data_IF_990687582438
#
_entry.id   IF_990687582438
#
_cell.length_a   1.000
_cell.length_b   1.000
_cell.length_c   1.000
_cell.angle_alpha   90.00
_cell.angle_beta   90.00
_cell.angle_gamma   90.00
#
_symmetry.space_group_name_H-M   'P 1'
#
loop_
_entity.id
_entity.type
_entity.pdbx_description
1 polymer ?
#
# COMPACT_ATOMS: atom_id res chain seq x y z
N UNK A 1 -30.44 45.60 -12.09
CA UNK A 1 -30.04 44.86 -12.91
C UNK A 1 -29.20 44.37 -12.08
N UNK A 2 -28.97 43.17 -11.02
CA UNK A 2 -27.59 42.56 -10.92
C UNK A 2 -27.84 41.56 -10.31
N UNK A 3 -27.48 40.32 -10.68
CA UNK A 3 -28.11 39.07 -10.87
C UNK A 3 -26.71 37.96 -9.84
N UNK A 4 -27.47 37.49 -8.81
CA UNK A 4 -26.19 36.32 -7.94
C UNK A 4 -27.09 35.10 -8.41
N UNK A 5 -26.58 34.07 -8.97
CA UNK A 5 -27.07 32.96 -8.22
C UNK A 5 -26.64 31.94 -7.38
N UNK A 6 -27.73 32.13 -5.97
CA UNK A 6 -27.98 31.60 -5.19
C UNK A 6 -27.86 29.56 -5.39
N UNK A 7 -26.82 29.03 -5.19
CA UNK A 7 -26.97 27.39 -5.97
C UNK A 7 -27.56 26.85 -3.92
N UNK A 8 -28.67 26.69 -4.22
CA UNK A 8 -29.44 25.70 -2.81
C UNK A 8 -29.33 24.17 -3.15
N UNK A 9 -28.60 23.56 -2.91
CA UNK A 9 -28.35 22.70 -2.47
C UNK A 9 -29.46 21.86 -1.69
N UNK A 10 -30.53 20.88 -2.47
CA UNK A 10 -32.11 20.18 -1.39
C UNK A 10 -30.99 18.81 -1.11
N UNK A 11 -30.58 18.27 -0.34
CA UNK A 11 -30.61 16.71 -0.05
C UNK A 11 -31.86 16.25 0.66
N UNK A 12 -32.93 15.30 0.02
CA UNK A 12 -34.03 15.00 0.48
C UNK A 12 -33.61 13.59 1.70
N UNK A 13 -33.98 13.36 2.63
CA UNK A 13 -33.94 12.71 3.35
C UNK A 13 -34.76 11.49 3.42
N UNK A 14 -34.55 10.42 4.10
CA UNK A 14 -35.00 9.15 4.64
C UNK A 14 -35.03 8.03 3.39
N UNK A 15 -34.12 7.08 4.39
CA UNK A 15 -35.28 5.86 4.99
C UNK A 15 -33.96 5.09 6.11
N UNK A 16 -34.17 4.57 7.32
CA UNK A 16 -33.45 4.10 8.51
C UNK A 16 -34.62 3.62 9.03
N UNK A 17 -35.30 2.41 9.21
CA UNK A 17 -36.69 1.75 9.58
C UNK A 17 -35.74 0.99 10.40
N UNK A 18 -36.07 1.19 12.01
CA UNK A 18 -35.75 0.28 13.35
C UNK A 18 -36.76 0.06 14.25
N UNK A 19 -37.60 -0.90 14.67
CA UNK A 19 -38.99 -0.87 15.56
C UNK A 19 -38.58 -0.68 16.77
N UNK A 20 -39.26 0.14 16.96
CA UNK A 20 -39.02 0.45 18.68
C UNK A 20 -39.69 -1.22 19.71
N UNK A 21 -39.45 -0.74 21.05
CA UNK A 21 -40.13 -1.37 22.41
C UNK A 21 -39.30 -0.71 23.51
N UNK A 22 -40.34 0.13 23.82
CA UNK A 22 -40.72 0.50 25.42
C UNK A 22 -40.60 -0.38 26.45
N UNK A 23 -39.93 0.30 27.25
CA UNK A 23 -40.36 0.68 28.52
C UNK A 23 -39.64 1.08 29.65
N UNK A 24 -40.07 1.91 30.53
CA UNK A 24 -40.49 2.78 31.84
C UNK A 24 -39.04 2.77 32.64
N UNK A 25 -39.28 4.07 33.00
CA UNK A 25 -38.27 5.13 33.69
C UNK A 25 -38.83 4.83 35.46
N UNK A 26 -37.18 5.68 35.99
CA UNK A 26 -37.58 5.77 37.52
C UNK A 26 -36.54 6.38 38.02
N UNK A 27 -36.85 7.36 38.08
CA UNK A 27 -35.98 9.14 38.77
C UNK A 27 -36.05 8.68 40.42
N UNK A 28 -35.12 8.91 40.80
CA UNK A 28 -34.87 9.22 42.29
C UNK A 28 -33.11 10.11 42.72
N UNK A 29 -33.77 11.72 42.42
CA UNK A 29 -32.78 12.39 43.19
C UNK A 29 -32.19 11.91 44.60
N UNK A 30 -30.61 12.68 44.63
CA UNK A 30 -30.43 13.73 46.29
C UNK A 30 -29.07 13.63 46.06
N UNK A 31 -28.84 14.99 46.24
CA UNK A 31 -27.31 15.88 46.66
C UNK A 31 -26.94 15.44 47.89
N UNK A 32 -25.51 15.39 48.61
CA UNK A 32 -24.88 16.29 48.81
C UNK A 32 -23.31 15.67 48.60
N UNK A 33 -22.98 17.03 48.89
CA UNK A 33 -21.58 17.52 49.14
C UNK A 33 -20.29 16.58 50.19
N UNK A 34 -18.98 16.76 49.96
CA UNK A 34 -17.88 17.02 50.66
C UNK A 34 -16.77 16.70 50.27
N UNK A 35 -15.90 17.99 49.68
CA UNK A 35 -14.48 17.98 49.39
C UNK A 35 -13.44 16.64 50.62
N UNK A 36 -12.88 16.46 49.67
CA UNK A 36 -11.09 16.01 50.37
C UNK A 36 -10.43 15.99 48.92
N UNK A 37 -9.13 15.79 49.51
CA UNK A 37 -7.98 15.74 48.29
C UNK A 37 -7.15 14.19 48.24
N UNK A 38 -6.54 14.31 47.26
CA UNK A 38 -5.55 13.73 47.00
C UNK A 38 -5.16 12.64 45.29
N UNK A 39 -4.30 12.94 44.67
CA UNK A 39 -4.16 12.26 43.50
C UNK A 39 -3.06 11.70 44.05
N UNK A 40 -2.77 9.79 43.71
CA UNK A 40 -1.43 8.83 43.95
C UNK A 40 -1.13 8.87 43.01
N UNK A 41 -0.15 9.07 42.05
CA UNK A 41 0.58 8.29 41.23
C UNK A 41 1.50 6.55 41.93
N UNK A 42 1.12 5.75 40.66
CA UNK A 42 1.89 4.61 41.22
C UNK A 42 2.46 4.39 39.85
N UNK A 43 4.02 4.18 40.16
CA UNK A 43 4.88 4.06 39.13
C UNK A 43 5.24 2.26 39.31
N UNK A 44 5.37 1.62 38.14
CA UNK A 44 5.52 0.54 37.92
C UNK A 44 7.00 0.30 37.69
N UNK A 45 7.73 -0.40 38.80
CA UNK A 45 8.70 -1.03 39.27
C UNK A 45 9.14 -2.38 38.66
N UNK A 46 9.67 -3.09 37.97
CA UNK A 46 10.07 -4.46 37.29
C UNK A 46 10.97 -5.24 38.59
N UNK A 47 10.27 -6.05 39.42
CA UNK A 47 11.00 -7.39 39.99
C UNK A 47 11.04 -8.64 38.85
N UNK A 48 12.54 -9.06 39.20
CA UNK A 48 12.77 -10.20 38.76
C UNK A 48 12.90 -10.91 39.31
N UNK A 49 12.18 -12.02 39.58
CA UNK A 49 12.81 -13.28 40.02
C UNK A 49 12.70 -14.98 39.36
N UNK A 50 13.49 -15.57 39.48
CA UNK A 50 13.44 -17.34 39.81
C UNK A 50 12.85 -18.06 38.23
N UNK A 51 14.17 -18.75 37.79
CA UNK A 51 14.25 -20.00 36.98
C UNK A 51 13.44 -21.41 37.51
N UNK A 52 12.78 -21.85 36.72
CA UNK A 52 12.98 -23.25 36.45
C UNK A 52 11.04 -24.34 35.93
N UNK A 53 11.30 -24.64 35.61
CA UNK A 53 11.81 -25.66 33.94
C UNK A 53 10.77 -25.86 33.01
N UNK A 54 11.64 -26.52 31.99
CA UNK A 54 11.25 -26.61 30.61
C UNK A 54 9.98 -27.77 30.68
N UNK A 55 8.92 -27.74 30.12
CA UNK A 55 7.46 -28.31 29.50
C UNK A 55 7.46 -28.11 28.42
N UNK A 56 7.34 -28.85 27.03
CA UNK A 56 7.15 -28.56 26.02
C UNK A 56 5.80 -29.31 25.90
N UNK A 57 4.96 -28.05 26.00
CA UNK A 57 3.71 -28.08 25.60
C UNK A 57 3.84 -27.79 23.40
N UNK A 58 3.24 -28.83 23.35
CA UNK A 58 2.84 -29.14 21.44
C UNK A 58 2.23 -28.05 21.19
N UNK A 59 1.89 -26.70 20.63
CA UNK A 59 1.28 -25.70 20.30
C UNK A 59 0.46 -26.17 19.11
N UNK A 60 -1.06 -27.09 19.65
CA UNK A 60 -1.85 -27.48 18.65
C UNK A 60 -3.09 -27.62 19.58
N UNK A 61 -3.21 -26.22 20.24
CA UNK A 61 -4.42 -25.87 20.36
C UNK A 61 -5.34 -24.25 20.65
N UNK A 62 -6.10 -24.50 20.48
CA UNK A 62 -6.67 -23.26 20.17
C UNK A 62 -6.87 -22.35 18.26
N UNK A 63 -7.44 -23.05 17.66
CA UNK A 63 -8.15 -22.72 16.72
C UNK A 63 -9.88 -22.54 16.95
N UNK A 64 -10.35 -22.02 17.02
CA UNK A 64 -11.70 -21.24 17.62
C UNK A 64 -12.84 -22.46 16.74
N UNK A 65 -13.28 -23.60 17.64
CA UNK A 65 -14.51 -24.14 17.40
C UNK A 65 -15.71 -23.65 16.15
N UNK A 66 -15.13 -23.28 14.96
CA UNK A 66 -16.15 -22.26 14.80
C UNK A 66 -17.65 -23.18 14.10
N UNK A 67 -18.73 -22.60 14.73
CA UNK A 67 -19.78 -23.37 14.63
C UNK A 67 -20.30 -23.89 12.67
N UNK A 68 -19.91 -25.55 12.78
CA UNK A 68 -19.75 -26.15 11.36
C UNK A 68 -21.25 -25.74 10.29
N UNK A 69 -21.86 -24.99 10.57
CA UNK A 69 -23.29 -24.70 10.33
C UNK A 69 -23.34 -23.08 9.13
N UNK A 70 -21.97 -22.11 9.52
CA UNK A 70 -22.07 -21.04 9.08
C UNK A 70 -21.35 -21.64 7.36
N UNK A 71 -20.91 -22.64 6.99
CA UNK A 71 -20.79 -22.53 5.09
C UNK A 71 -21.89 -22.99 4.79
N UNK A 72 -22.13 -24.08 5.20
CA UNK A 72 -23.89 -24.18 4.70
C UNK A 72 -24.63 -23.17 4.54
N UNK A 73 -25.17 -21.93 5.62
CA UNK A 73 -25.66 -21.34 5.82
C UNK A 73 -25.14 -20.06 4.79
N UNK A 74 -24.11 -19.97 4.19
CA UNK A 74 -23.31 -19.08 3.02
C UNK A 74 -23.72 -19.74 1.28
N UNK A 75 -23.62 -20.68 1.61
CA UNK A 75 -24.43 -21.84 0.52
C UNK A 75 -25.63 -21.92 0.01
N UNK A 76 -26.28 -21.44 1.27
CA UNK A 76 -27.65 -21.35 1.14
C UNK A 76 -28.23 -19.94 0.77
N UNK A 77 -27.76 -18.72 1.09
CA UNK A 77 -27.86 -17.18 0.91
C UNK A 77 -27.46 -17.21 -0.68
N UNK A 78 -26.11 -17.97 -0.81
CA UNK A 78 -25.50 -17.01 -1.83
C UNK A 78 -26.98 -17.87 -3.51
N UNK A 79 -27.47 -19.44 -2.98
CA UNK A 79 -28.06 -20.01 -4.26
C UNK A 79 -29.70 -19.11 -3.94
N UNK A 80 -30.41 -18.73 -2.51
CA UNK A 80 -31.54 -18.11 -2.51
C UNK A 80 -31.21 -16.59 -3.36
N UNK A 81 -30.30 -16.33 -3.60
CA UNK A 81 -29.96 -15.10 -4.60
C UNK A 81 -29.49 -15.27 -5.94
N UNK A 82 -29.35 -16.47 -6.67
CA UNK A 82 -29.36 -17.27 -7.65
C UNK A 82 -27.59 -17.04 -8.00
N UNK A 83 -26.69 -16.80 -7.12
CA UNK A 83 -25.20 -16.73 -7.17
C UNK A 83 -24.25 -18.06 -6.91
N UNK A 84 -23.90 -18.75 -8.24
CA UNK A 84 -23.18 -19.81 -8.12
C UNK A 84 -21.82 -19.40 -7.82
N UNK A 85 -21.77 -20.52 -6.82
CA UNK A 85 -20.12 -20.67 -6.19
C UNK A 85 -19.27 -21.48 -7.62
N UNK A 86 -18.51 -20.77 -8.72
CA UNK A 86 -18.12 -21.33 -9.55
C UNK A 86 -16.98 -22.09 -8.82
N UNK A 87 -15.49 -23.26 -9.21
CA UNK A 87 -14.99 -24.01 -8.97
C UNK A 87 -13.58 -22.97 -8.46
N UNK A 88 -13.81 -21.85 -8.97
CA UNK A 88 -12.89 -20.97 -8.86
C UNK A 88 -12.50 -20.22 -7.29
N UNK A 89 -13.29 -20.38 -6.11
CA UNK A 89 -13.32 -20.09 -5.02
C UNK A 89 -13.73 -21.34 -3.72
N UNK A 90 -12.20 -21.71 -3.42
CA UNK A 90 -12.49 -23.02 -2.46
C UNK A 90 -13.03 -22.51 -1.12
N UNK A 91 -13.09 -23.41 -0.57
CA UNK A 91 -13.70 -23.70 1.00
C UNK A 91 -12.10 -22.87 1.63
N UNK A 92 -11.43 -22.99 1.74
CA UNK A 92 -9.74 -22.43 2.31
C UNK A 92 -9.66 -21.12 1.70
N UNK A 93 -10.50 -21.02 0.17
CA UNK A 93 -10.23 -18.91 0.04
C UNK A 93 -11.44 -18.62 1.14
N UNK A 94 -12.83 -19.39 1.13
CA UNK A 94 -13.69 -18.71 2.15
C UNK A 94 -13.69 -18.74 3.72
N UNK A 95 -13.34 -19.51 3.99
CA UNK A 95 -12.28 -19.56 5.61
C UNK A 95 -11.35 -18.29 5.98
N UNK A 96 -10.95 -18.13 4.68
CA UNK A 96 -10.21 -16.62 5.08
C UNK A 96 -10.54 -15.65 4.88
N UNK A 97 -12.02 -15.48 4.34
CA UNK A 97 -13.22 -14.33 4.12
C UNK A 97 -13.96 -14.28 5.78
N UNK A 98 -13.92 -15.79 6.19
CA UNK A 98 -14.49 -15.54 7.54
C UNK A 98 -13.84 -15.25 8.76
N UNK A 99 -12.29 -15.89 8.48
CA UNK A 99 -11.34 -15.09 9.84
C UNK A 99 -11.62 -13.83 9.47
N UNK A 100 -10.99 -12.96 8.16
CA UNK A 100 -11.55 -11.48 8.38
C UNK A 100 -12.37 -10.83 8.47
N UNK A 101 -13.76 -11.92 8.49
CA UNK A 101 -15.03 -11.30 8.96
C UNK A 101 -14.89 -10.91 10.66
N UNK A 102 -14.58 -11.59 10.96
CA UNK A 102 -14.23 -11.82 12.51
C UNK A 102 -15.36 -12.48 13.24
N UNK A 103 -15.91 -13.72 12.47
CA UNK A 103 -16.97 -13.98 12.58
C UNK A 103 -18.11 -13.53 12.54
N UNK A 104 -18.41 -12.02 11.93
CA UNK A 104 -19.55 -11.34 10.97
C UNK A 104 -20.09 -11.71 9.90
N UNK A 105 -20.91 -12.66 10.06
CA UNK A 105 -22.18 -13.31 9.17
C UNK A 105 -22.29 -12.20 7.37
N UNK A 106 -22.54 -11.13 8.05
CA UNK A 106 -22.98 -9.88 7.09
C UNK A 106 -21.99 -9.53 6.23
N UNK A 107 -20.69 -9.31 7.28
CA UNK A 107 -19.39 -8.80 6.81
C UNK A 107 -18.87 -10.06 5.59
N UNK A 108 -19.10 -11.03 5.70
CA UNK A 108 -18.52 -12.47 5.13
C UNK A 108 -19.27 -12.70 4.10
N UNK A 109 -20.65 -12.12 4.00
CA UNK A 109 -21.43 -12.74 2.78
C UNK A 109 -21.38 -11.52 1.38
N UNK A 110 -21.31 -10.38 2.15
CA UNK A 110 -20.89 -8.98 1.21
C UNK A 110 -19.60 -9.28 0.79
N UNK A 111 -18.31 -9.93 1.25
CA UNK A 111 -17.29 -9.53 0.91
C UNK A 111 -16.72 -10.51 -0.07
N UNK A 112 -17.41 -12.39 0.24
CA UNK A 112 -17.79 -13.04 -0.74
C UNK A 112 -18.45 -12.47 -1.94
N UNK A 113 -19.89 -11.53 -2.18
CA UNK A 113 -20.70 -11.40 -3.33
C UNK A 113 -19.61 -10.54 -3.92
N UNK A 114 -18.89 -9.29 -3.20
CA UNK A 114 -18.10 -8.36 -4.11
C UNK A 114 -16.54 -8.85 -4.64
N UNK A 115 -16.11 -9.99 -4.15
CA UNK A 115 -14.93 -11.25 -4.70
C UNK A 115 -15.50 -11.79 -5.82
N UNK A 116 -17.15 -12.56 -5.99
CA UNK A 116 -17.37 -13.49 -7.03
C UNK A 116 -17.82 -12.39 -8.25
N UNK A 117 -17.94 -10.67 -7.64
CA UNK A 117 -18.21 -9.86 -9.00
C UNK A 117 -16.64 -9.76 -9.24
N UNK A 118 -16.14 -9.61 -8.35
CA UNK A 118 -14.67 -8.41 -9.34
C UNK A 118 -13.69 -10.02 -9.99
N UNK A 119 -14.18 -11.12 -9.54
CA UNK A 119 -13.66 -12.43 -10.18
C UNK A 119 -14.14 -12.86 -11.62
N UNK A 120 -15.33 -11.87 -11.91
CA UNK A 120 -16.02 -11.51 -13.28
C UNK A 120 -15.75 -11.29 -14.41
N UNK A 121 -14.80 -9.41 -13.26
CA UNK A 121 -15.09 -8.53 -14.15
C UNK A 121 -13.68 -8.00 -14.36
N UNK A 122 -12.95 -8.35 -13.40
CA UNK A 122 -10.57 -8.31 -13.32
C UNK A 122 -10.47 -9.51 -14.09
N UNK A 123 -9.52 -8.86 -14.82
CA UNK A 123 -8.96 -9.72 -16.00
C UNK A 123 -7.45 -9.93 -14.92
N UNK A 124 -7.02 -11.15 -14.93
CA UNK A 124 -5.98 -11.37 -14.55
C UNK A 124 -5.06 -12.07 -15.79
N UNK A 125 -3.74 -11.37 -15.64
CA UNK A 125 -3.12 -11.78 -16.42
C UNK A 125 -2.85 -13.08 -16.64
N UNK A 126 -2.26 -13.80 -17.82
CA UNK A 126 -1.76 -14.89 -18.76
C UNK A 126 -0.79 -14.76 -17.96
N UNK A 127 0.08 -16.36 -17.61
CA UNK A 127 1.45 -16.75 -17.29
C UNK A 127 2.17 -16.13 -18.50
N UNK A 128 2.35 -16.30 -19.88
CA UNK A 128 2.99 -15.80 -20.92
C UNK A 128 3.39 -13.96 -20.47
N UNK A 129 2.09 -13.14 -20.20
CA UNK A 129 1.62 -11.71 -19.60
C UNK A 129 2.70 -11.78 -18.65
N UNK A 130 2.78 -12.62 -17.16
CA UNK A 130 3.19 -11.89 -16.13
C UNK A 130 4.48 -12.34 -16.77
N UNK A 131 5.57 -12.73 -17.66
CA UNK A 131 6.70 -13.22 -17.81
C UNK A 131 7.36 -11.88 -18.39
N UNK A 132 6.10 -11.20 -19.28
CA UNK A 132 6.63 -9.69 -19.53
C UNK A 132 7.32 -8.76 -18.81
N UNK A 133 6.53 -8.86 -17.49
CA UNK A 133 6.98 -8.29 -15.88
C UNK A 133 7.70 -8.87 -15.34
N UNK A 134 8.49 -10.02 -15.58
CA UNK A 134 9.63 -10.48 -14.32
C UNK A 134 10.70 -9.89 -14.19
N UNK A 135 11.12 -8.84 -15.12
CA UNK A 135 11.75 -7.68 -15.10
C UNK A 135 11.70 -6.76 -13.41
N UNK A 136 10.47 -7.30 -13.07
CA UNK A 136 10.08 -5.80 -12.12
C UNK A 136 9.20 -6.38 -10.82
N UNK A 137 8.24 -7.68 -11.54
CA UNK A 137 7.32 -8.54 -10.38
C UNK A 137 7.57 -10.12 -10.37
N UNK A 138 8.48 -10.71 -9.68
CA UNK A 138 8.72 -11.82 -10.23
C UNK A 138 8.38 -12.75 -8.32
N UNK A 139 8.37 -13.97 -8.54
CA UNK A 139 8.82 -14.67 -7.29
C UNK A 139 10.36 -15.32 -6.81
N UNK A 140 10.77 -15.40 -5.67
CA UNK A 140 12.23 -16.16 -5.83
C UNK A 140 11.79 -16.22 -4.30
N UNK A 141 12.24 -17.36 -3.74
CA UNK A 141 12.19 -17.74 -3.02
C UNK A 141 11.87 -17.68 -2.04
N UNK A 142 11.71 -17.95 -0.36
CA UNK A 142 10.60 -18.11 0.79
C UNK A 142 11.12 -17.52 1.75
N UNK A 143 10.49 -16.81 2.81
CA UNK A 143 10.84 -16.67 4.06
C UNK A 143 11.56 -17.35 4.99
N UNK A 144 11.06 -17.52 6.20
CA UNK A 144 11.48 -18.60 7.23
C UNK A 144 10.52 -19.18 7.63
N UNK A 145 9.24 -18.61 7.63
CA UNK A 145 8.26 -20.08 8.07
C UNK A 145 7.53 -20.29 6.69
N UNK A 146 8.33 -20.31 5.46
CA UNK A 146 8.16 -20.84 4.33
C UNK A 146 7.35 -20.31 3.37
N UNK A 147 7.08 -18.93 3.43
CA UNK A 147 6.20 -18.40 2.15
C UNK A 147 6.79 -18.00 1.21
N UNK A 148 6.14 -18.16 0.24
CA UNK A 148 6.48 -18.00 -0.82
C UNK A 148 6.81 -16.16 -0.87
N UNK A 149 7.72 -15.72 -1.29
CA UNK A 149 8.56 -14.42 -1.31
C UNK A 149 8.03 -13.78 -3.08
N UNK A 150 7.47 -12.85 -2.92
CA UNK A 150 7.13 -12.26 -4.10
C UNK A 150 7.76 -10.65 -3.93
N UNK A 151 8.69 -10.48 -5.13
CA UNK A 151 9.86 -9.42 -5.20
C UNK A 151 9.01 -8.05 -6.05
N UNK A 152 8.67 -7.20 -5.73
CA UNK A 152 8.26 -5.89 -6.73
C UNK A 152 9.24 -4.69 -6.65
N UNK A 153 9.45 -4.86 -7.57
CA UNK A 153 10.98 -3.60 -8.01
C UNK A 153 10.06 -2.24 -9.04
N UNK A 154 9.76 -1.76 -7.42
CA UNK A 154 8.01 -0.48 -7.30
C UNK A 154 9.16 0.84 -8.00
N UNK A 155 10.41 1.04 -7.54
CA UNK A 155 10.99 2.22 -8.14
C UNK A 155 11.53 1.94 -9.31
N UNK A 156 11.72 1.09 -9.91
CA UNK A 156 12.47 1.01 -11.50
C UNK A 156 10.90 0.96 -12.39
N UNK A 157 9.93 -0.16 -11.92
CA UNK A 157 8.98 0.76 -12.80
C UNK A 157 8.47 1.90 -12.52
N UNK A 158 8.61 3.23 -11.80
CA UNK A 158 8.47 4.12 -11.52
C UNK A 158 9.09 5.19 -12.17
N UNK A 159 10.74 4.60 -12.42
CA UNK A 159 11.60 5.36 -13.57
C UNK A 159 11.47 4.78 -14.56
N UNK A 160 11.22 3.90 -14.92
CA UNK A 160 10.86 3.24 -16.36
C UNK A 160 9.84 3.27 -17.32
N UNK A 161 8.51 3.01 -16.55
CA UNK A 161 7.38 3.03 -17.25
C UNK A 161 6.66 4.16 -17.42
N UNK A 162 6.23 4.81 -18.61
CA UNK A 162 5.68 5.68 -18.58
C UNK A 162 4.14 5.22 -18.02
N UNK A 163 3.59 6.86 -17.45
CA UNK A 163 2.46 6.89 -16.38
C UNK A 163 1.19 5.95 -16.91
N UNK A 164 1.06 5.94 -18.28
CA UNK A 164 0.26 4.99 -18.68
C UNK A 164 0.46 3.77 -18.66
N UNK A 165 1.38 3.07 -18.67
CA UNK A 165 1.49 1.53 -18.75
C UNK A 165 1.59 1.49 -16.77
N UNK A 166 1.68 2.52 -15.75
CA UNK A 166 2.14 1.71 -14.31
C UNK A 166 0.23 0.93 -13.79
N UNK A 167 -0.73 0.88 -14.52
CA UNK A 167 -1.83 0.89 -14.41
C UNK A 167 -2.20 -1.21 -14.78
N UNK A 168 -1.17 -1.04 -15.84
CA UNK A 168 -0.77 -2.20 -16.17
C UNK A 168 0.19 -3.20 -15.11
N UNK A 169 1.17 -2.52 -14.84
CA UNK A 169 2.44 -3.16 -13.67
C UNK A 169 1.74 -3.16 -12.77
N UNK A 170 0.57 -2.25 -11.78
CA UNK A 170 -0.38 -2.59 -10.46
C UNK A 170 -1.20 -4.02 -10.81
N UNK A 171 -1.64 -3.77 -12.18
CA UNK A 171 -2.61 -5.63 -12.75
C UNK A 171 -1.68 -6.40 -12.37
N UNK A 172 -0.13 -6.36 -13.13
CA UNK A 172 0.51 -7.50 -13.01
C UNK A 172 1.08 -8.37 -11.50
N UNK A 173 0.98 -6.97 -10.83
CA UNK A 173 1.14 -7.25 -9.20
C UNK A 173 -0.31 -7.86 -8.54
N UNK A 174 -1.39 -7.60 -8.94
CA UNK A 174 -2.74 -7.88 -8.28
C UNK A 174 -2.45 -9.55 -9.15
N UNK A 175 -2.40 -9.91 -10.75
CA UNK A 175 -2.23 -10.99 -11.28
C UNK A 175 -0.98 -12.28 -10.61
N UNK A 176 -0.18 -11.68 -10.14
CA UNK A 176 1.37 -12.18 -9.52
C UNK A 176 0.61 -12.83 -7.95
N UNK A 177 0.18 -12.13 -7.00
CA UNK A 177 -0.53 -12.22 -5.71
C UNK A 177 -1.16 -13.44 -6.08
N UNK A 178 -2.50 -12.92 -6.98
CA UNK A 178 -3.19 -14.07 -7.48
C UNK A 178 -2.66 -15.64 -7.92
N UNK A 179 -1.47 -15.41 -8.49
CA UNK A 179 -0.64 -16.78 -8.94
C UNK A 179 -0.26 -17.52 -8.15
N UNK A 180 0.16 -17.11 -7.14
CA UNK A 180 1.37 -17.41 -5.95
C UNK A 180 0.09 -17.94 -4.83
N UNK A 181 -1.33 -17.37 -4.57
CA UNK A 181 -1.92 -17.50 -3.22
C UNK A 181 -2.17 -19.27 -4.27
N UNK A 182 -2.39 -19.40 -5.51
CA UNK A 182 -3.16 -20.10 -6.66
C UNK A 182 -2.33 -21.83 -6.41
N UNK A 183 -1.33 -21.67 -6.57
CA UNK A 183 -0.04 -22.28 -7.16
C UNK A 183 1.50 -22.71 -6.26
N UNK A 184 1.48 -21.58 -5.37
CA UNK A 184 2.82 -21.15 -4.52
C UNK A 184 2.72 -21.79 -3.13
N UNK A 185 1.79 -21.28 -2.58
CA UNK A 185 1.45 -21.20 -1.27
C UNK A 185 1.65 -22.47 -0.92
N UNK A 186 1.61 -22.88 0.69
CA UNK A 186 1.28 -24.04 1.27
C UNK A 186 -0.07 -24.03 1.60
N UNK A 187 -0.68 -25.39 1.42
CA UNK A 187 -2.56 -25.42 2.38
C UNK A 187 -2.30 -25.04 3.97
N UNK A 188 -0.96 -25.28 4.48
CA UNK A 188 -1.66 -24.98 5.72
C UNK A 188 -1.05 -23.48 6.06
N UNK A 189 -0.49 -23.09 5.69
CA UNK A 189 -0.36 -21.53 5.54
C UNK A 189 0.01 -20.93 4.41
N UNK A 190 -1.63 -20.31 3.57
CA UNK A 190 -2.22 -19.86 2.15
C UNK A 190 -0.92 -18.15 2.85
N UNK A 191 -0.29 -18.12 3.00
CA UNK A 191 0.06 -16.45 2.88
C UNK A 191 1.60 -16.53 2.17
N UNK A 192 1.79 -14.68 1.86
CA UNK A 192 2.99 -15.16 1.03
C UNK A 192 3.38 -13.43 1.47
N UNK A 193 4.79 -13.45 1.64
CA UNK A 193 5.19 -12.31 1.98
C UNK A 193 6.04 -11.66 0.81
N UNK A 194 5.98 -10.15 0.57
CA UNK A 194 6.26 -9.46 -0.14
C UNK A 194 7.45 -8.49 0.11
N UNK A 195 8.24 -8.46 -0.51
CA UNK A 195 9.17 -7.24 -0.64
C UNK A 195 8.95 -6.16 -1.84
N UNK A 196 9.08 -5.07 -1.26
CA UNK A 196 8.72 -3.63 -2.14
C UNK A 196 9.86 -3.13 -2.32
N UNK A 197 10.87 -3.16 -3.31
CA UNK A 197 12.53 -2.28 -3.78
C UNK A 197 11.74 -0.93 -4.38
N UNK A 198 12.34 0.09 -3.42
CA UNK A 198 11.91 1.34 -4.29
C UNK A 198 13.00 2.01 -4.99
N UNK A 199 14.34 1.20 -5.15
CA UNK A 199 15.55 2.27 -5.57
C UNK A 199 15.04 2.10 -6.78
N UNK A 200 16.04 4.04 -7.48
CA UNK A 200 15.20 4.72 -8.20
C UNK A 200 14.34 5.37 -8.25
N UNK A 201 13.18 5.45 -7.18
CA UNK A 201 12.44 5.97 -7.24
C UNK A 201 12.13 7.23 -6.78
N UNK A 202 11.88 8.45 -7.69
CA UNK A 202 11.91 9.83 -7.61
C UNK A 202 10.28 10.27 -6.59
N UNK A 203 11.26 11.06 -5.43
CA UNK A 203 10.53 11.42 -4.09
C UNK A 203 8.75 12.57 -4.67
N UNK A 204 8.90 12.88 -6.47
CA UNK A 204 7.89 13.56 -6.69
C UNK A 204 6.99 12.62 -7.82
N UNK A 205 7.21 11.45 -8.18
CA UNK A 205 6.41 11.03 -8.94
C UNK A 205 5.98 9.43 -8.54
N UNK A 206 5.31 9.41 -6.88
CA UNK A 206 4.73 8.47 -6.23
C UNK A 206 3.50 7.92 -6.87
N UNK A 207 3.24 6.40 -7.85
CA UNK A 207 2.35 6.80 -8.56
C UNK A 207 0.65 5.91 -7.14
N UNK A 208 0.68 7.65 -6.34
CA UNK A 208 -0.14 6.67 -5.68
C UNK A 208 -1.50 6.33 -5.51
N UNK A 209 -2.21 7.06 -6.77
CA UNK A 209 -3.52 6.30 -7.48
C UNK A 209 -3.58 4.75 -7.50
N UNK A 210 -2.69 4.36 -8.67
CA UNK A 210 -2.30 2.90 -8.48
C UNK A 210 -1.70 1.88 -7.29
N UNK A 211 -1.15 2.83 -6.10
CA UNK A 211 -0.99 2.02 -4.94
C UNK A 211 -2.18 1.41 -4.32
N UNK A 212 -2.90 2.72 -4.07
CA UNK A 212 -4.49 2.77 -3.56
C UNK A 212 -5.05 1.86 -3.73
N UNK A 213 -5.49 1.63 -5.33
CA UNK A 213 -5.75 0.46 -5.94
C UNK A 213 -5.51 -0.86 -5.92
N UNK A 214 -4.38 -1.09 -5.89
CA UNK A 214 -3.55 -2.51 -5.44
C UNK A 214 -3.81 -2.49 -3.97
N UNK A 215 -3.60 -1.66 -3.36
CA UNK A 215 -3.54 -2.15 -2.10
C UNK A 215 -5.48 -2.45 -1.36
N UNK A 216 -6.34 -1.39 -2.36
CA UNK A 216 -7.86 -1.71 -1.89
C UNK A 216 -8.21 -3.29 -2.74
N UNK A 217 -7.27 -3.79 -3.64
CA UNK A 217 -8.13 -5.10 -4.53
C UNK A 217 -7.36 -6.17 -3.40
N UNK A 218 -6.12 -6.14 -3.04
CA UNK A 218 -5.19 -7.18 -2.64
C UNK A 218 -6.00 -7.03 -1.11
N UNK A 219 -6.39 -6.23 -0.16
CA UNK A 219 -6.91 -6.58 0.96
C UNK A 219 -8.94 -6.56 0.90
N UNK A 220 -9.08 -6.64 -0.38
CA UNK A 220 -10.77 -6.77 -0.26
C UNK A 220 -10.76 -8.14 -0.88
N UNK A 221 -9.91 -8.59 -2.07
CA UNK A 221 -9.99 -9.89 -2.44
C UNK A 221 -9.08 -11.13 -2.15
N UNK A 222 -8.22 -10.88 -1.27
CA UNK A 222 -7.24 -11.49 -1.19
C UNK A 222 -6.63 -11.46 0.71
N UNK A 223 -8.30 -11.50 1.48
CA UNK A 223 -8.06 -11.02 3.22
C UNK A 223 -7.14 -12.14 3.43
N UNK A 224 -6.44 -11.96 4.82
CA UNK A 224 -5.22 -13.08 5.13
C UNK A 224 -4.52 -13.52 4.31
N UNK A 225 -4.29 -13.29 3.26
CA UNK A 225 -3.20 -14.03 2.16
C UNK A 225 -1.77 -13.38 2.71
N UNK A 226 -1.50 -11.93 2.99
CA UNK A 226 -0.06 -11.32 3.28
C UNK A 226 0.35 -11.84 4.77
N UNK A 227 1.53 -12.19 4.63
CA UNK A 227 2.34 -13.04 6.18
C UNK A 227 2.80 -11.77 6.47
N UNK A 228 3.99 -10.94 5.55
CA UNK A 228 4.86 -9.85 6.05
C UNK A 228 5.31 -9.16 4.78
N UNK A 229 5.08 -8.14 4.60
CA UNK A 229 5.56 -6.62 4.10
C UNK A 229 6.92 -5.77 4.16
N UNK A 230 7.70 -6.31 3.45
CA UNK A 230 8.71 -5.03 3.55
C UNK A 230 8.98 -4.05 2.35
N UNK A 231 9.15 -3.07 2.90
CA UNK A 231 9.78 -1.73 2.30
C UNK A 231 11.09 -1.37 2.09
N UNK A 232 12.02 -1.82 0.79
CA UNK A 232 13.40 -1.33 1.46
C UNK A 232 13.91 -0.05 0.23
N UNK A 233 15.24 0.39 0.56
CA UNK A 233 15.16 1.74 -0.29
C UNK A 233 14.36 2.84 -0.67
N UNK A 234 13.39 3.06 0.54
CA UNK A 234 12.70 4.17 0.23
C UNK A 234 13.16 5.38 0.67
N UNK A 235 12.97 6.49 -0.18
CA UNK A 235 13.91 7.82 0.19
C UNK A 235 12.92 8.42 1.09
N UNK A 236 13.95 8.55 2.12
CA UNK A 236 13.17 9.51 3.37
C UNK A 236 12.58 10.46 3.45
N UNK A 237 12.41 11.19 2.28
CA UNK A 237 11.80 12.41 1.94
C UNK A 237 10.37 11.93 1.79
N UNK A 238 9.85 10.99 0.94
CA UNK A 238 8.60 9.60 0.90
C UNK A 238 8.50 9.15 1.37
N UNK A 239 8.91 8.98 3.08
CA UNK A 239 8.26 8.17 4.14
C UNK A 239 7.40 9.31 4.71
N UNK A 240 7.54 10.93 4.67
CA UNK A 240 6.31 11.35 5.15
C UNK A 240 5.19 11.43 4.47
N UNK A 241 5.14 11.40 3.21
CA UNK A 241 4.40 11.09 2.21
C UNK A 241 3.64 9.67 2.70
N UNK A 242 4.27 8.61 2.77
CA UNK A 242 3.96 7.34 3.06
C UNK A 242 2.65 7.58 4.02
N UNK A 243 2.78 8.41 4.81
CA UNK A 243 1.70 8.13 6.28
C UNK A 243 -0.21 8.26 5.33
N UNK A 244 -0.17 9.14 4.04
CA UNK A 244 -1.19 9.32 3.62
C UNK A 244 -1.67 7.83 3.08
N UNK A 245 -0.54 6.29 2.48
CA UNK A 245 -0.39 5.61 2.05
C UNK A 245 -1.60 4.80 3.15
N UNK A 246 -0.61 4.83 4.46
CA UNK A 246 -0.86 4.24 5.50
C UNK A 246 -2.22 4.17 5.99
N UNK A 247 -3.20 5.39 5.64
CA UNK A 247 -5.09 5.51 6.21
C UNK A 247 -5.49 4.19 5.11
N UNK A 248 -4.89 4.08 3.68
CA UNK A 248 -5.80 3.22 2.73
C UNK A 248 -5.54 1.41 3.28
N UNK A 249 -4.76 1.55 3.94
CA UNK A 249 -4.22 0.12 4.76
C UNK A 249 -4.89 -0.24 6.26
N UNK A 250 -5.56 -2.01 5.76
CA UNK A 250 -6.41 -2.26 6.84
C UNK A 250 -5.37 -2.20 8.11
N UNK A 251 -5.78 -2.31 9.53
CA UNK A 251 -4.70 -2.60 10.66
C UNK A 251 -4.05 -3.54 10.64
N UNK A 252 -4.57 -5.04 10.32
CA UNK A 252 -3.70 -6.04 10.08
C UNK A 252 -3.00 -6.40 9.09
N UNK A 253 -2.79 -5.44 7.74
CA UNK A 253 -2.27 -4.85 7.01
C UNK A 253 -0.89 -4.34 7.44
N UNK A 254 -1.41 -3.25 8.35
CA UNK A 254 -0.44 -2.10 8.35
C UNK A 254 0.62 -3.16 9.33
N UNK A 255 0.18 -3.81 10.58
CA UNK A 255 1.00 -4.36 11.20
C UNK A 255 2.27 -5.21 11.11
N UNK A 256 1.65 -5.84 9.74
CA UNK A 256 2.62 -6.74 8.65
C UNK A 256 4.01 -5.26 7.58
N UNK A 257 3.78 -4.04 7.61
CA UNK A 257 4.32 -3.85 6.90
C UNK A 257 6.22 -3.24 7.53
N UNK A 258 6.69 -3.39 7.16
CA UNK A 258 8.04 -2.86 7.33
C UNK A 258 8.90 -2.08 6.75
N UNK A 259 9.10 -0.92 6.93
CA UNK A 259 10.24 -0.47 6.14
C UNK A 259 11.52 -0.17 6.76
N UNK A 260 12.29 -0.91 6.25
CA UNK A 260 13.56 -1.15 6.46
C UNK A 260 14.63 -0.13 5.85
N UNK A 261 15.62 0.39 7.03
CA UNK A 261 16.47 1.05 6.47
C UNK A 261 17.72 0.78 6.09
N UNK A 262 18.86 1.27 6.28
CA UNK A 262 20.33 1.12 5.37
C UNK A 262 20.90 -0.74 5.76
N UNK A 263 20.01 -1.32 6.92
CA UNK A 263 20.60 -2.17 7.13
C UNK A 263 19.89 -3.50 6.90
N UNK A 264 18.59 -2.94 5.68
CA UNK A 264 17.78 -3.83 5.50
C UNK A 264 18.23 -5.69 5.01
N UNK A 265 19.69 -4.90 4.54
CA UNK A 265 20.16 -6.36 3.47
C UNK A 265 20.41 -7.75 4.95
N UNK A 266 20.74 -6.91 6.17
CA UNK A 266 20.82 -8.26 7.69
C UNK A 266 19.59 -8.55 7.74
N UNK A 267 18.18 -7.71 7.79
CA UNK A 267 17.15 -8.43 8.39
C UNK A 267 16.45 -9.00 7.10
N UNK A 268 16.88 -8.76 5.75
CA UNK A 268 16.50 -9.78 4.96
C UNK A 268 16.85 -10.86 5.01
N UNK A 269 18.42 -10.95 4.99
CA UNK A 269 18.94 -12.41 5.08
C UNK A 269 18.53 -13.18 6.26
N UNK A 270 17.98 -12.44 7.79
CA UNK A 270 17.88 -13.12 9.01
C UNK A 270 16.53 -13.85 8.57
N UNK A 271 15.57 -13.40 7.90
CA UNK A 271 13.92 -13.53 7.94
C UNK A 271 13.45 -13.87 6.51
N UNK A 272 14.70 -14.14 5.48
CA UNK A 272 14.42 -15.05 3.96
C UNK A 272 15.86 -15.93 4.15
N UNK A 273 15.23 -16.70 3.08
CA UNK A 273 16.24 -17.90 2.74
C UNK A 273 17.22 -17.19 2.37
N UNK A 274 18.60 -17.33 2.27
CA UNK A 274 19.70 -17.40 1.59
C UNK A 274 19.69 -17.32 0.17
N UNK A 275 18.97 -17.63 -0.43
CA UNK A 275 18.96 -17.42 -1.96
C UNK A 275 18.04 -16.80 -2.21
N UNK A 276 18.22 -15.09 -1.60
CA UNK A 276 17.86 -13.96 -2.14
C UNK A 276 19.02 -13.67 -3.29
N UNK A 277 18.23 -12.70 -4.54
CA UNK A 277 19.01 -12.29 -5.15
C UNK A 277 20.32 -11.26 -5.00
N UNK A 278 21.39 -11.42 -5.05
CA UNK A 278 22.54 -11.09 -5.52
C UNK A 278 22.58 -9.66 -4.67
N UNK A 279 21.71 -8.63 -5.79
CA UNK A 279 21.58 -7.26 -5.52
C UNK A 279 20.79 -6.92 -4.22
N UNK A 280 20.08 -7.67 -3.82
CA UNK A 280 19.61 -7.67 -2.00
C UNK A 280 20.37 -8.59 -1.02
N UNK A 281 21.44 -8.52 -1.43
CA UNK A 281 22.33 -8.80 -0.22
C UNK A 281 22.59 -10.61 -0.32
N UNK A 282 21.95 -11.19 -1.24
CA UNK A 282 21.43 -12.67 -1.08
C UNK A 282 23.05 -13.35 -2.28
N UNK A 283 22.98 -14.64 -2.34
CA UNK A 283 24.17 -15.28 -2.65
C UNK A 283 23.10 -16.25 -4.10
N UNK A 284 22.15 -15.85 -4.35
CA UNK A 284 21.45 -16.42 -6.21
C UNK A 284 22.17 -15.55 -6.78
N UNK A 285 22.29 -16.77 -8.05
CA UNK A 285 22.76 -16.63 -9.35
C UNK A 285 22.38 -17.32 -10.22
N UNK A 286 20.51 -17.28 -10.23
CA UNK A 286 19.75 -17.87 -11.48
C UNK A 286 19.69 -16.46 -12.50
N UNK A 287 19.32 -17.17 -13.62
CA UNK A 287 18.84 -16.21 -14.79
C UNK A 287 17.94 -15.14 -14.09
N UNK A 288 17.22 -15.59 -13.41
CA UNK A 288 16.17 -14.64 -13.00
C UNK A 288 16.50 -13.22 -12.12
N UNK A 289 17.21 -13.63 -11.40
CA UNK A 289 18.38 -12.91 -10.44
C UNK A 289 18.90 -11.90 -11.50
N UNK A 290 19.62 -12.20 -12.58
CA UNK A 290 20.68 -11.75 -13.52
C UNK A 290 19.78 -10.60 -13.96
N UNK A 291 18.18 -10.75 -14.79
CA UNK A 291 17.56 -9.65 -15.04
C UNK A 291 16.98 -8.54 -14.25
N UNK A 292 17.91 -9.11 -13.26
CA UNK A 292 17.56 -7.84 -12.16
C UNK A 292 18.62 -7.02 -12.73
N UNK A 293 19.95 -7.09 -12.80
CA UNK A 293 21.12 -6.16 -12.42
C UNK A 293 21.65 -5.64 -13.94
N UNK A 294 20.67 -5.62 -14.99
CA UNK A 294 21.15 -4.59 -16.08
C UNK A 294 20.62 -3.16 -15.91
N UNK A 295 21.52 -2.80 -15.89
CA UNK A 295 21.94 -1.04 -15.48
C UNK A 295 21.42 -0.73 -17.24
N UNK A 296 20.30 0.33 -17.32
CA UNK A 296 20.60 1.18 -18.26
C UNK A 296 21.78 1.58 -18.61
N UNK A 297 22.42 1.26 -19.73
CA UNK A 297 23.94 2.52 -20.18
C UNK A 297 22.87 3.31 -21.05
N UNK A 298 22.97 4.55 -21.28
CA UNK A 298 22.41 5.45 -21.64
C UNK A 298 23.14 5.11 -23.25
N UNK A 299 22.26 4.92 -24.07
CA UNK A 299 22.89 5.46 -25.82
C UNK A 299 22.93 6.44 -25.87
N UNK A 300 24.03 7.36 -25.73
CA UNK A 300 24.47 8.54 -26.15
C UNK A 300 24.74 8.68 -28.21
N UNK A 301 23.25 8.98 -28.27
CA UNK A 301 23.42 9.09 -29.82
C UNK A 301 23.81 10.44 -30.69
N UNK A 302 26.10 10.50 -30.66
CA UNK A 302 26.44 11.73 -31.03
C UNK A 302 26.13 11.16 -32.92
N UNK A 303 25.03 11.59 -33.82
CA UNK A 303 25.39 12.06 -34.98
C UNK A 303 26.26 13.81 -35.34
N UNK A 304 27.38 12.99 -35.88
CA UNK A 304 28.70 13.77 -36.49
C UNK A 304 27.87 13.62 -38.26
N UNK A 305 27.35 15.25 -38.60
CA UNK A 305 27.59 15.29 -39.77
C UNK A 305 27.69 16.32 -40.19
N UNK A 306 28.97 16.89 -40.16
CA UNK A 306 29.56 17.76 -41.29
C UNK A 306 29.76 17.68 -42.54
N UNK A 307 29.28 18.73 -43.25
CA UNK A 307 29.18 19.54 -44.79
C UNK A 307 28.73 20.31 -45.32
N UNK A 308 29.86 21.39 -44.97
CA UNK A 308 30.26 22.41 -46.10
C UNK A 308 29.29 23.20 -46.53
N UNK A 309 29.44 24.50 -46.74
CA UNK A 309 29.61 25.67 -47.97
C UNK A 309 28.56 25.74 -48.97
N UNK A 310 27.83 26.67 -49.53
CA UNK A 310 27.76 27.51 -50.27
C UNK A 310 26.74 28.30 -50.33
N UNK A 311 26.69 30.00 -50.23
CA UNK A 311 26.66 31.48 -51.07
C UNK A 311 25.11 31.63 -51.44
N UNK A 312 24.13 32.67 -52.07
CA UNK A 312 24.63 34.10 -51.63
C UNK A 312 23.43 34.65 -52.02
N UNK A 313 22.83 35.84 -51.42
CA UNK A 313 22.10 37.01 -51.95
C UNK A 313 20.35 37.11 -52.64
N UNK A 314 19.78 37.74 -51.59
CA UNK A 314 18.91 38.80 -52.16
C UNK A 314 17.90 38.98 -52.87
N UNK A 315 16.36 39.66 -52.95
CA UNK A 315 15.94 40.91 -52.20
C UNK A 315 14.90 40.31 -52.18
N UNK A 316 13.89 41.62 -51.54
CA UNK A 316 12.72 42.40 -51.18
C UNK A 316 11.84 41.87 -52.30
N UNK A 317 10.57 41.98 -51.74
CA UNK A 317 9.11 42.53 -51.87
C UNK A 317 8.21 43.37 -53.00
N UNK A 318 6.80 43.00 -53.16
CA UNK A 318 5.13 43.45 -51.88
C UNK A 318 4.25 42.27 -52.51
N UNK A 319 3.58 42.37 -52.07
CA UNK A 319 1.64 42.70 -52.31
C UNK A 319 0.68 41.36 -52.02
N UNK A 320 -0.18 41.65 -51.10
CA UNK A 320 -1.24 41.25 -50.46
C UNK A 320 -2.24 41.01 -51.03
N UNK A 321 -3.36 40.69 -51.48
CA UNK A 321 -4.36 40.01 -50.50
C UNK A 321 -5.09 38.53 -51.02
N UNK A 322 -5.40 37.74 -50.31
CA UNK A 322 -6.99 37.50 -49.98
C UNK A 322 -6.96 35.88 -48.98
N UNK A 323 -7.89 35.88 -48.46
CA UNK A 323 -8.94 34.97 -47.79
C UNK A 323 -8.81 33.69 -47.13
N UNK A 324 -9.11 33.76 -45.85
CA UNK A 324 -9.57 32.65 -45.05
C UNK A 324 -9.10 31.47 -44.62
N UNK A 325 -9.53 31.28 -43.66
CA UNK A 325 -9.82 30.64 -42.72
C UNK A 325 -9.18 29.01 -42.34
N UNK A 326 -8.73 29.12 -41.31
CA UNK A 326 -7.66 28.06 -40.41
C UNK A 326 -7.73 27.99 -38.99
N UNK A 327 -8.78 27.98 -38.23
CA UNK A 327 -8.64 27.83 -36.86
C UNK A 327 -7.38 27.94 -35.83
N UNK A 328 -7.66 28.68 -34.62
CA UNK A 328 -6.58 28.89 -33.56
C UNK A 328 -6.51 28.35 -32.47
N UNK A 329 -6.04 26.97 -32.27
CA UNK A 329 -5.96 26.63 -30.87
C UNK A 329 -4.59 26.90 -30.22
N UNK A 330 -4.72 28.33 -30.12
CA UNK A 330 -3.38 28.47 -28.72
C UNK A 330 -3.33 27.54 -27.72
N UNK A 331 -1.98 26.79 -28.05
CA UNK A 331 -1.16 26.04 -27.02
C UNK A 331 -0.60 26.93 -25.87
N UNK A 332 -1.59 26.82 -24.66
CA UNK A 332 -1.06 27.86 -23.48
C UNK A 332 0.82 27.02 -23.03
N UNK A 333 1.57 27.29 -23.40
CA UNK A 333 2.91 27.31 -22.66
C UNK A 333 2.85 27.44 -21.62
N UNK A 334 2.27 26.29 -20.47
CA UNK A 334 2.72 26.57 -19.25
C UNK A 334 3.56 26.53 -18.80
N UNK A 335 4.19 27.94 -18.40
CA UNK A 335 5.34 27.94 -17.65
C UNK A 335 6.04 26.77 -16.83
N UNK A 336 7.16 26.13 -17.51
CA UNK A 336 8.17 25.35 -16.92
C UNK A 336 8.54 26.00 -15.77
N UNK A 337 8.69 27.02 -15.98
CA UNK A 337 9.30 28.10 -14.64
C UNK A 337 8.73 28.13 -13.71
N UNK A 338 7.71 28.97 -14.47
CA UNK A 338 6.49 28.47 -12.51
C UNK A 338 6.24 27.87 -12.11
N UNK A 339 6.17 26.02 -12.65
CA UNK A 339 6.25 24.84 -12.00
C UNK A 339 7.12 24.80 -11.40
N UNK A 340 8.56 24.99 -12.12
CA UNK A 340 9.57 24.38 -10.98
C UNK A 340 9.89 25.00 -10.04
N UNK A 341 9.33 26.92 -9.97
CA UNK A 341 8.85 27.58 -8.60
C UNK A 341 8.64 27.16 -7.60
N UNK A 342 7.47 26.77 -8.58
CA UNK A 342 6.01 25.81 -7.39
C UNK A 342 6.60 24.67 -6.70
N UNK A 343 7.55 23.95 -7.55
CA UNK A 343 7.98 22.78 -7.02
C UNK A 343 9.53 23.10 -5.84
N UNK A 344 9.77 23.82 -6.52
CA UNK A 344 10.67 23.84 -5.58
C UNK A 344 10.24 25.04 -3.81
N UNK A 345 9.05 25.35 -4.22
CA UNK A 345 8.39 26.36 -3.13
C UNK A 345 8.03 25.18 -1.71
N UNK A 346 7.50 24.18 -2.70
CA UNK A 346 6.99 22.83 -1.94
C UNK A 346 8.40 22.21 -1.13
N UNK A 347 9.55 22.37 -2.07
CA UNK A 347 10.38 21.34 -1.22
C UNK A 347 10.84 22.35 0.06
N UNK A 348 11.38 23.43 -0.12
CA UNK A 348 11.52 24.57 0.82
C UNK A 348 10.97 24.53 2.07
N UNK A 349 9.45 24.48 1.70
CA UNK A 349 7.87 24.38 2.77
C UNK A 349 8.15 22.81 3.49
N UNK A 350 8.12 22.11 2.57
CA UNK A 350 8.87 20.61 3.67
C UNK A 350 9.59 20.40 4.26
N UNK A 351 10.85 21.14 4.09
CA UNK A 351 12.04 22.01 4.82
C UNK A 351 12.15 21.93 5.97
N UNK A 352 11.08 23.17 6.13
CA UNK A 352 10.36 23.71 7.07
C UNK A 352 9.46 22.97 7.82
N UNK A 353 8.95 22.42 7.82
CA UNK A 353 7.71 21.71 8.09
C UNK A 353 8.41 20.55 9.27
N UNK A 354 9.86 20.27 8.06
CA UNK A 354 10.26 19.01 9.19
C UNK A 354 11.55 19.66 10.33
N UNK A 355 12.16 20.93 9.69
CA UNK A 355 12.95 21.68 10.77
C UNK A 355 11.89 21.85 11.78
N UNK A 356 10.84 22.19 11.52
CA UNK A 356 10.11 23.04 12.40
C UNK A 356 9.52 22.20 13.28
N UNK A 357 8.87 21.05 12.67
CA UNK A 357 8.57 19.47 13.57
C UNK A 357 9.67 18.95 14.68
N UNK A 358 11.54 18.83 14.08
CA UNK A 358 12.25 18.40 14.98
C UNK A 358 12.79 19.05 15.80
N UNK A 359 12.40 20.86 15.85
CA UNK A 359 12.86 21.78 16.72
C UNK A 359 11.39 21.64 18.06
N UNK A 360 10.55 21.55 17.45
CA UNK A 360 9.57 21.19 18.58
C UNK A 360 9.01 20.33 19.32
N UNK A 361 9.82 18.55 19.01
CA UNK A 361 9.93 17.69 19.92
C UNK A 361 11.18 17.81 20.14
N UNK A 362 12.26 18.35 19.75
CA UNK A 362 13.95 18.22 20.69
C UNK A 362 13.14 19.49 21.83
N UNK A 363 12.56 19.86 21.95
CA UNK A 363 12.20 20.90 23.09
C UNK A 363 11.32 20.30 24.48
N UNK A 364 11.69 18.98 24.67
CA UNK A 364 10.69 18.98 25.52
C UNK A 364 11.65 17.45 26.29
N UNK A 365 12.59 17.38 26.80
CA UNK A 365 13.62 16.64 26.44
C UNK A 365 14.68 17.24 27.45
N UNK A 366 14.52 18.07 28.79
CA UNK A 366 15.54 17.91 29.49
C UNK A 366 16.06 16.83 30.57
N UNK A 367 17.31 16.62 30.63
CA UNK A 367 17.06 15.82 31.86
C UNK A 367 17.31 16.66 32.97
N UNK A 368 16.40 15.95 33.48
CA UNK A 368 16.23 17.09 34.98
C UNK A 368 17.51 15.59 36.22
N UNK A 369 18.30 16.44 36.78
CA UNK A 369 19.40 16.12 37.92
C UNK A 369 18.74 15.10 38.72
N UNK A 370 20.03 14.06 39.35
CA UNK A 370 19.49 13.51 40.20
C UNK A 370 19.90 14.03 41.46
N UNK A 371 19.22 14.05 42.79
CA UNK A 371 19.66 14.85 44.09
C UNK A 371 20.23 13.47 45.14
N UNK A 372 21.36 13.61 45.44
CA UNK A 372 22.17 12.98 46.24
C UNK A 372 21.39 12.69 47.81
N UNK A 373 21.52 11.28 48.76
CA UNK A 373 21.01 12.05 49.48
C UNK A 373 22.22 10.90 50.35
N UNK A 374 22.98 11.32 51.36
CA UNK A 374 24.01 10.36 52.05
C UNK A 374 23.51 10.28 53.75
N UNK A 375 24.15 10.23 54.50
CA UNK A 375 23.62 8.89 55.04
C UNK A 375 22.93 8.18 56.30
#
# INVERSE_FOLDING_TARGET
>A
MLSRPLLVLSIATAFSDNPECSNSTTESNEANHGDDDSYGICEIQPELSSMHPLVSLSAEDHLPVLPASWLSQLHKELEEQGITLRDRISEEDIRRFYIAADGDFSRLLSSIKKTIQWRETYIILSGQELEMWSSMVFWHGFDLKQKPLLIVRLGLACSSLPFRDRQRFGQAIVSQVYHGIMHLVNRDDPQITVLVDCEGMSPFRLPMQMLKTCSTLLQTHFPNSLGSLFVIKLPSIVRVFAQTFLQVLKPTTRQKLRFLGETYQKVLLSECTEKLPSYLGGSCKCSRCDIGSMHIEDEDDSENRDTSDSDMNHEEEEDIPSSRLGDRIDNVSYDHQVLRMAMLGFLIFGVFLFLFNCYYFSGTYSPESSPVVPP
#
